data_IF_458911759798
#
_entry.id   IF_458911759798
#
_cell.length_a   1.000
_cell.length_b   1.000
_cell.length_c   1.000
_cell.angle_alpha   90.00
_cell.angle_beta   90.00
_cell.angle_gamma   90.00
#
_symmetry.space_group_name_H-M   'P 1'
#
loop_
_entity.id
_entity.type
_entity.pdbx_description
1 polymer ?
#
# COMPACT_ATOMS: atom_id res chain seq x y z
N UNK A 1 9.23 7.21 13.84
CA UNK A 1 8.19 7.03 14.68
C UNK A 1 8.13 5.68 16.04
N UNK A 2 7.89 5.78 17.08
CA UNK A 2 7.93 4.58 18.10
C UNK A 2 7.26 3.26 18.04
N UNK A 3 8.04 1.97 17.61
CA UNK A 3 7.33 1.30 17.72
C UNK A 3 5.52 0.87 18.33
N UNK A 4 4.47 0.51 17.81
CA UNK A 4 3.08 0.71 18.14
C UNK A 4 3.37 -0.52 19.43
N UNK A 5 2.41 -0.17 20.69
CA UNK A 5 2.18 -0.80 21.54
C UNK A 5 1.44 -2.66 21.08
N UNK A 6 1.60 -3.18 21.74
CA UNK A 6 1.13 -5.14 21.29
C UNK A 6 1.27 -5.03 20.08
N UNK A 7 2.23 -4.55 19.28
CA UNK A 7 2.48 -4.89 17.72
C UNK A 7 4.38 -5.44 17.64
N UNK A 8 4.06 -6.44 17.39
CA UNK A 8 5.54 -7.14 16.55
C UNK A 8 5.50 -6.47 15.21
N UNK A 9 6.83 -5.71 15.64
CA UNK A 9 7.15 -4.92 14.24
C UNK A 9 8.25 -6.01 13.67
N UNK A 10 8.44 -5.70 11.96
CA UNK A 10 9.35 -6.50 11.59
C UNK A 10 9.65 -5.18 10.76
N UNK A 11 11.17 -4.58 10.96
CA UNK A 11 11.68 -3.73 10.20
C UNK A 11 12.38 -4.34 8.82
N UNK A 12 12.22 -3.70 7.68
CA UNK A 12 12.31 -3.95 6.27
C UNK A 12 12.30 -2.28 5.83
N UNK A 13 13.84 -2.49 4.57
CA UNK A 13 14.01 -1.27 3.56
C UNK A 13 13.55 -1.35 2.42
N UNK A 14 13.98 -2.46 1.68
CA UNK A 14 13.56 -2.63 0.27
C UNK A 14 12.15 -3.39 0.34
N UNK A 15 11.51 -3.34 -1.29
CA UNK A 15 10.44 -4.05 -1.46
C UNK A 15 10.35 -5.55 -1.58
N UNK A 16 12.12 -6.01 -1.87
CA UNK A 16 12.49 -7.07 -1.74
C UNK A 16 12.11 -7.98 -0.27
N UNK A 17 12.99 -7.14 0.59
CA UNK A 17 12.56 -7.43 2.44
C UNK A 17 11.79 -7.41 2.70
N UNK A 18 10.50 -6.76 2.30
CA UNK A 18 9.24 -6.53 2.66
C UNK A 18 8.16 -7.96 1.91
N UNK A 19 8.49 -7.96 0.72
CA UNK A 19 8.19 -9.30 -0.17
C UNK A 19 8.49 -10.83 0.86
N UNK A 20 9.60 -10.78 1.27
CA UNK A 20 10.11 -11.86 2.07
C UNK A 20 9.48 -12.12 3.55
N UNK A 21 9.46 -10.66 4.17
CA UNK A 21 8.57 -10.49 5.44
C UNK A 21 7.11 -10.80 5.62
N UNK A 22 6.29 -10.58 4.59
CA UNK A 22 5.44 -11.17 3.94
C UNK A 22 5.09 -12.38 4.00
N UNK A 23 5.69 -13.07 3.27
CA UNK A 23 5.83 -14.37 2.89
C UNK A 23 6.09 -15.55 4.09
N UNK A 24 7.30 -14.96 5.22
CA UNK A 24 7.04 -15.47 6.39
C UNK A 24 6.11 -14.91 7.63
N UNK A 25 5.33 -14.15 7.12
CA UNK A 25 4.75 -13.73 8.75
C UNK A 25 2.92 -13.86 7.97
N UNK A 26 2.94 -13.54 6.91
CA UNK A 26 1.07 -13.38 6.62
C UNK A 26 0.54 -14.59 6.32
N UNK A 27 1.00 -15.96 6.12
CA UNK A 27 0.32 -16.91 5.64
C UNK A 27 -0.94 -17.11 6.63
N UNK A 28 -0.81 -16.93 7.93
CA UNK A 28 -1.72 -17.57 8.91
C UNK A 28 -2.52 -16.07 9.46
N UNK A 29 -2.56 -15.30 8.66
CA UNK A 29 -3.28 -13.87 9.00
C UNK A 29 -4.63 -14.09 8.80
N UNK A 30 -5.27 -13.51 9.00
CA UNK A 30 -6.65 -13.16 8.74
C UNK A 30 -6.95 -11.64 7.73
N UNK A 31 -6.44 -10.83 7.86
CA UNK A 31 -6.16 -9.57 7.14
C UNK A 31 -4.38 -9.10 6.40
N UNK A 32 -4.44 -8.84 5.23
CA UNK A 32 -3.34 -8.31 4.70
C UNK A 32 -3.52 -6.90 4.39
N UNK A 33 -2.80 -6.21 5.21
CA UNK A 33 -3.55 -4.30 4.79
C UNK A 33 -2.36 -3.52 3.89
N UNK A 34 -1.89 -3.55 2.72
CA UNK A 34 -0.54 -3.31 2.52
C UNK A 34 -0.92 -1.90 1.94
N UNK A 35 -0.90 -0.86 3.04
CA UNK A 35 -0.54 0.64 3.35
C UNK A 35 0.47 1.24 2.78
N UNK A 36 1.61 0.59 2.74
CA UNK A 36 3.04 1.18 2.62
C UNK A 36 3.26 1.42 0.86
N UNK A 37 4.01 2.38 0.82
CA UNK A 37 4.29 3.10 -0.72
C UNK A 37 5.35 2.49 -1.22
N UNK A 38 5.29 0.64 -1.38
CA UNK A 38 6.16 -0.09 -2.01
C UNK A 38 6.37 0.51 -3.08
N UNK A 39 7.97 1.09 -3.46
CA UNK A 39 8.78 1.43 -4.47
C UNK A 39 8.14 0.36 -6.39
N UNK A 40 7.71 0.93 -7.43
CA UNK A 40 7.43 0.16 -8.56
C UNK A 40 9.05 -0.45 -8.96
N UNK A 41 10.02 0.47 -8.90
CA UNK A 41 11.42 0.17 -9.09
C UNK A 41 12.49 0.28 -8.14
N UNK A 42 13.41 -0.53 -8.77
CA UNK A 42 14.62 -0.93 -8.17
C UNK A 42 15.93 -0.19 -8.94
N UNK A 43 17.22 0.03 -8.44
CA UNK A 43 18.23 0.08 -9.17
C UNK A 43 18.63 -1.37 -9.99
N UNK A 44 18.61 -1.32 -10.97
CA UNK A 44 18.51 -2.60 -11.62
C UNK A 44 20.48 -3.15 -11.62
N UNK A 45 21.62 -2.10 -10.69
CA UNK A 45 22.69 -2.37 -10.19
C UNK A 45 22.84 -1.70 -9.13
N UNK A 46 24.03 -2.22 -7.90
CA UNK A 46 23.96 -1.51 -6.36
C UNK A 46 25.72 -1.23 -6.30
N UNK A 47 26.48 -0.48 -5.74
CA UNK A 47 27.59 -0.36 -6.00
C UNK A 47 27.37 -0.54 -4.67
N UNK A 48 28.45 -1.45 -3.74
CA UNK A 48 28.35 -1.94 -2.63
C UNK A 48 29.85 -0.18 -1.81
N UNK A 49 30.21 0.56 -2.63
CA UNK A 49 30.88 1.46 -2.54
C UNK A 49 30.07 2.46 -2.90
N UNK A 50 30.30 3.84 -2.10
CA UNK A 50 29.65 5.06 -2.37
C UNK A 50 30.35 5.97 -4.07
N UNK A 51 29.57 5.53 -5.16
CA UNK A 51 29.76 6.11 -6.41
C UNK A 51 30.27 7.31 -6.31
N UNK A 52 31.79 7.65 -6.92
CA UNK A 52 32.12 9.00 -6.69
C UNK A 52 32.33 9.58 -8.20
N UNK A 53 32.30 11.20 -8.23
CA UNK A 53 32.09 11.64 -8.75
C UNK A 53 32.79 11.66 -10.27
N UNK A 54 32.61 11.15 -10.97
CA UNK A 54 33.73 10.83 -12.23
C UNK A 54 33.14 11.75 -13.74
N UNK A 55 32.06 11.61 -13.70
CA UNK A 55 31.29 12.02 -15.14
C UNK A 55 30.42 13.43 -14.61
N UNK A 56 30.12 13.87 -16.19
CA UNK A 56 29.05 15.73 -15.57
C UNK A 56 28.05 14.98 -16.07
N UNK A 57 27.75 13.54 -15.99
CA UNK A 57 26.26 13.15 -16.63
C UNK A 57 26.40 11.76 -15.31
N UNK A 58 25.49 11.15 -14.68
CA UNK A 58 25.19 9.82 -14.07
C UNK A 58 23.53 9.74 -14.70
N UNK A 59 23.86 8.27 -14.92
CA UNK A 59 22.56 7.54 -15.14
C UNK A 59 22.51 5.97 -14.21
N UNK A 60 21.06 6.26 -13.91
CA UNK A 60 20.84 5.00 -13.03
C UNK A 60 19.75 4.22 -13.61
N UNK A 61 20.16 2.91 -13.83
CA UNK A 61 18.90 2.20 -14.86
C UNK A 61 18.34 1.03 -13.39
N UNK A 62 16.92 1.14 -14.28
CA UNK A 62 15.82 1.24 -12.88
C UNK A 62 15.22 -0.19 -13.62
N UNK A 63 15.33 -1.40 -12.68
CA UNK A 63 14.89 -2.79 -12.83
C UNK A 63 13.18 -2.48 -11.82
N UNK A 64 11.86 -3.00 -12.61
CA UNK A 64 10.88 -3.38 -11.81
C UNK A 64 11.00 -4.40 -10.78
N UNK A 65 10.16 -3.85 -9.67
CA UNK A 65 9.80 -4.65 -8.77
C UNK A 65 8.93 -5.95 -8.26
N UNK A 66 8.94 -6.50 -7.72
CA UNK A 66 8.13 -7.72 -7.64
C UNK A 66 6.77 -7.37 -7.40
N UNK A 67 5.49 -7.39 -7.88
CA UNK A 67 4.51 -7.38 -7.20
C UNK A 67 3.98 -8.20 -5.87
N UNK A 68 4.74 -7.34 -4.73
CA UNK A 68 4.35 -8.20 -3.29
C UNK A 68 2.50 -8.80 -2.99
N UNK A 69 2.00 -7.83 -3.87
CA UNK A 69 -0.04 -8.58 -3.22
C UNK A 69 0.15 -9.52 -4.69
N UNK A 70 0.51 -9.57 -5.46
CA UNK A 70 0.48 -10.64 -6.59
C UNK A 70 0.93 -12.31 -5.76
N UNK A 71 2.12 -12.26 -5.03
CA UNK A 71 3.10 -12.55 -4.71
C UNK A 71 2.86 -13.25 -3.43
N UNK A 72 1.96 -12.63 -2.40
CA UNK A 72 1.59 -13.41 -1.30
C UNK A 72 0.44 -14.02 -1.02
N UNK A 73 0.83 -15.20 -0.23
CA UNK A 73 0.16 -16.34 -0.09
C UNK A 73 -0.40 -16.42 0.76
N UNK A 74 -2.10 -16.59 1.06
CA UNK A 74 -2.91 -17.23 2.08
C UNK A 74 -4.26 -16.23 1.86
N UNK A 75 -4.88 -17.46 2.74
CA UNK A 75 -6.72 -17.09 2.98
C UNK A 75 -6.94 -16.00 3.48
N UNK A 76 -6.28 -14.69 3.80
CA UNK A 76 -6.76 -13.62 4.12
C UNK A 76 -7.69 -12.85 3.57
N UNK A 77 -8.37 -11.57 4.17
CA UNK A 77 -8.80 -10.62 3.43
C UNK A 77 -7.51 -9.44 3.11
N UNK A 78 -7.38 -9.57 1.72
CA UNK A 78 -6.65 -7.87 1.02
C UNK A 78 -6.71 -7.13 0.85
N UNK A 79 -6.17 -6.08 1.26
CA UNK A 79 -6.55 -4.57 1.61
C UNK A 79 -5.74 -3.89 1.17
N UNK A 80 -5.75 -2.74 -0.22
CA UNK A 80 -4.75 -2.59 -1.24
C UNK A 80 -5.05 -1.04 -0.86
N UNK A 81 -4.29 -0.01 -0.88
CA UNK A 81 -4.25 1.30 -1.08
C UNK A 81 -3.50 2.03 -2.43
N UNK A 82 -4.19 2.78 -2.53
CA UNK A 82 -4.12 3.71 -4.06
C UNK A 82 -4.20 5.15 -4.03
N UNK A 83 -3.18 5.83 -4.08
CA UNK A 83 -3.13 7.26 -4.23
C UNK A 83 -2.77 7.70 -5.72
N UNK A 84 -4.09 8.57 -6.44
CA UNK A 84 -4.27 8.94 -7.73
C UNK A 84 -4.42 10.07 -7.62
N UNK A 85 -3.76 10.86 -8.72
CA UNK A 85 -4.13 12.36 -8.96
C UNK A 85 -5.35 12.18 -10.16
N UNK A 86 -5.58 11.78 -10.92
CA UNK A 86 -6.91 11.56 -11.73
C UNK A 86 -7.66 10.26 -11.99
N UNK A 87 -8.85 10.34 -12.94
CA UNK A 87 -9.99 9.05 -12.83
C UNK A 87 -9.80 8.21 -11.42
N UNK A 88 -9.76 8.80 -9.76
CA UNK A 88 -9.74 7.81 -9.14
C UNK A 88 -10.39 6.43 -8.92
N UNK A 89 -11.72 6.67 -9.13
CA UNK A 89 -13.06 5.54 -8.69
C UNK A 89 -12.69 4.03 -9.96
N UNK A 90 -12.22 4.55 -11.17
CA UNK A 90 -11.41 4.12 -12.15
C UNK A 90 -10.47 3.25 -12.49
N UNK A 91 -9.42 4.12 -11.89
CA UNK A 91 -8.00 3.44 -11.46
C UNK A 91 -8.03 2.34 -10.73
N UNK A 92 -9.11 2.73 -9.11
CA UNK A 92 -9.05 1.89 -8.23
C UNK A 92 -10.11 0.54 -8.07
N UNK A 93 -10.80 1.00 -9.02
CA UNK A 93 -11.81 -0.71 -9.26
C UNK A 93 -10.96 -1.22 -10.30
N UNK A 94 -9.81 -0.90 -11.29
CA UNK A 94 -9.06 -1.56 -12.23
C UNK A 94 -7.73 -2.52 -11.43
N UNK A 95 -7.73 -1.34 -10.50
CA UNK A 95 -6.74 -2.20 -9.71
C UNK A 95 -7.43 -3.57 -8.56
N UNK A 96 -8.39 -3.46 -7.92
CA UNK A 96 -9.45 -4.27 -7.64
C UNK A 96 -9.20 -5.87 -7.91
N UNK A 97 -9.56 -5.83 -9.48
CA UNK A 97 -9.52 -6.72 -10.65
C UNK A 97 -8.13 -7.43 -10.57
N UNK A 98 -7.29 -6.39 -10.71
CA UNK A 98 -5.84 -7.08 -11.60
C UNK A 98 -4.98 -7.37 -10.37
N UNK A 99 -5.34 -6.77 -9.03
CA UNK A 99 -4.69 -7.39 -7.49
C UNK A 99 -5.71 -8.50 -6.77
N UNK A 100 -6.69 -8.60 -7.05
CA UNK A 100 -7.84 -9.88 -6.19
C UNK A 100 -8.21 -8.87 -4.86
N UNK A 101 -8.15 -7.64 -5.11
CA UNK A 101 -8.34 -7.34 -3.59
C UNK A 101 -9.69 -7.26 -2.88
N UNK A 102 -10.11 -7.50 -1.78
CA UNK A 102 -11.34 -7.55 -1.15
C UNK A 102 -11.56 -6.05 -0.54
N UNK A 103 -10.58 -5.22 -0.83
CA UNK A 103 -10.85 -3.80 -0.45
C UNK A 103 -9.27 -2.89 -0.89
N UNK A 104 -10.05 -2.12 -1.55
CA UNK A 104 -9.08 -0.60 -1.89
C UNK A 104 -9.19 0.66 -1.33
N UNK A 105 -8.75 1.22 -0.44
CA UNK A 105 -8.46 2.67 0.01
C UNK A 105 -7.89 3.25 -1.11
N UNK A 106 -8.77 4.45 -1.59
CA UNK A 106 -8.49 5.35 -2.77
C UNK A 106 -8.24 6.89 -2.31
N UNK A 107 -7.51 7.52 -2.22
CA UNK A 107 -7.48 8.93 -2.05
C UNK A 107 -6.62 9.70 -3.65
N UNK A 108 -7.34 11.21 -3.39
CA UNK A 108 -6.82 12.03 -4.22
C UNK A 108 -5.62 12.61 -3.22
N UNK A 109 -4.60 12.70 -4.24
CA UNK A 109 -3.25 13.03 -3.57
C UNK A 109 -3.63 14.72 -3.98
N UNK A 110 -4.34 15.49 -4.92
CA UNK A 110 -4.36 16.77 -5.32
C UNK A 110 -5.76 17.55 -4.44
N UNK A 111 -6.19 16.94 -3.69
CA UNK A 111 -7.68 17.73 -3.17
C UNK A 111 -6.98 18.16 -1.57
N UNK A 112 -7.58 19.31 -1.15
CA UNK A 112 -7.58 19.82 -0.17
C UNK A 112 -7.50 18.88 1.09
N UNK A 113 -6.55 19.00 2.18
CA UNK A 113 -6.43 17.96 3.14
C UNK A 113 -6.19 16.76 2.85
N UNK A 114 -6.02 15.89 1.49
CA UNK A 114 -6.06 14.76 1.15
C UNK A 114 -4.89 14.59 1.30
N UNK A 115 -3.92 15.22 0.87
CA UNK A 115 -2.14 14.97 0.28
C UNK A 115 -1.82 14.96 1.06
N UNK A 116 -0.23 14.44 0.94
CA UNK A 116 1.20 14.10 1.89
C UNK A 116 1.27 15.22 3.06
N UNK A 117 1.79 14.41 4.24
CA UNK A 117 1.91 15.50 5.13
C UNK A 117 0.64 15.98 5.90
N UNK A 118 -0.39 15.81 5.38
CA UNK A 118 -1.76 15.93 6.11
C UNK A 118 -1.82 15.62 7.68
N UNK A 119 -2.86 16.06 8.38
CA UNK A 119 -3.25 15.10 9.87
C UNK A 119 -4.53 14.30 9.06
N UNK A 120 -5.45 14.94 8.12
CA UNK A 120 -6.70 14.44 7.41
C UNK A 120 -6.21 13.44 6.17
N UNK A 121 -7.50 13.14 6.02
CA UNK A 121 -7.93 12.00 4.35
C UNK A 121 -9.10 12.34 3.81
N UNK A 122 -9.28 12.43 2.70
CA UNK A 122 -10.55 12.44 2.36
C UNK A 122 -10.47 10.98 1.31
N UNK A 123 -11.29 9.89 1.75
CA UNK A 123 -10.97 8.33 0.82
C UNK A 123 -11.62 8.24 0.22
N UNK A 124 -11.97 7.07 -0.83
CA UNK A 124 -13.10 6.49 -1.20
C UNK A 124 -12.89 4.47 -0.95
N UNK A 125 -13.31 3.95 -0.34
CA UNK A 125 -13.69 2.66 -0.12
C UNK A 125 -14.16 1.76 -1.34
N UNK A 126 -13.47 1.23 -1.86
CA UNK A 126 -13.94 0.10 -3.19
C UNK A 126 -13.96 -1.05 -2.62
N UNK A 127 -14.86 -2.45 -2.40
CA UNK A 127 -14.99 -3.63 -2.30
C UNK A 127 -14.87 -4.08 -3.56
N UNK A 128 -14.90 -5.62 -3.33
CA UNK A 128 -14.52 -6.94 -4.26
C UNK A 128 -15.80 -6.61 -5.68
N UNK A 129 -16.57 -6.44 -5.17
CA UNK A 129 -18.04 -5.97 -5.78
C UNK A 129 -18.32 -4.89 -6.60
N UNK A 130 -16.87 -3.80 -6.20
CA UNK A 130 -16.82 -2.84 -6.91
C UNK A 130 -18.26 -1.66 -6.28
N UNK A 131 -18.48 -1.94 -5.08
CA UNK A 131 -19.26 -0.84 -4.59
C UNK A 131 -18.54 0.16 -3.88
N UNK A 132 -19.05 1.46 -3.95
CA UNK A 132 -17.98 2.56 -3.98
C UNK A 132 -18.94 3.42 -2.73
N UNK A 133 -17.75 3.59 -2.13
CA UNK A 133 -18.27 4.30 -0.80
C UNK A 133 -17.14 5.89 -0.33
N UNK A 134 -17.68 6.80 -0.46
CA UNK A 134 -16.58 8.00 -0.28
C UNK A 134 -17.33 8.50 1.18
N UNK A 135 -15.80 8.75 1.76
CA UNK A 135 -15.55 8.92 3.60
C UNK A 135 -15.48 10.72 2.97
N UNK A 136 -16.16 11.33 4.15
CA UNK A 136 -16.38 12.71 3.78
C UNK A 136 -14.61 13.30 4.58
N UNK A 137 -14.23 14.12 4.52
CA UNK A 137 -12.81 14.64 5.08
C UNK A 137 -12.79 13.93 6.50
N UNK A 138 -11.89 13.09 6.90
CA UNK A 138 -11.70 12.58 8.02
C UNK A 138 -10.41 12.83 8.71
N UNK A 139 -10.01 12.73 9.96
CA UNK A 139 -8.75 12.46 10.60
C UNK A 139 -8.03 11.14 9.88
N UNK A 140 -6.87 10.60 9.81
CA UNK A 140 -6.69 9.92 9.55
C UNK A 140 -6.50 8.48 10.73
N UNK A 141 -6.41 8.40 12.31
CA UNK A 141 -7.13 8.23 13.04
C UNK A 141 -8.31 7.27 12.59
N UNK A 142 -9.49 8.18 12.03
CA UNK A 142 -11.03 8.23 11.82
C UNK A 142 -11.12 7.64 10.49
N UNK A 143 -10.21 7.60 9.61
CA UNK A 143 -9.72 6.82 8.47
C UNK A 143 -9.61 5.60 8.81
N UNK A 144 -8.54 5.51 9.23
CA UNK A 144 -8.25 3.96 9.93
C UNK A 144 -8.98 3.00 10.81
N UNK A 145 -9.89 3.72 11.56
CA UNK A 145 -11.21 3.06 12.16
C UNK A 145 -12.04 2.69 10.90
N UNK A 146 -12.55 3.10 10.28
CA UNK A 146 -13.45 3.19 8.63
C UNK A 146 -12.78 1.89 8.12
N UNK A 147 -11.37 1.98 7.78
CA UNK A 147 -11.01 0.75 7.14
C UNK A 147 -11.24 -0.59 7.63
N UNK A 148 -10.82 -0.07 8.99
CA UNK A 148 -10.77 -1.59 9.82
C UNK A 148 -12.27 -2.23 9.85
N UNK A 149 -13.41 -1.19 10.07
CA UNK A 149 -14.62 -1.62 10.33
C UNK A 149 -15.17 -2.68 8.94
N UNK A 150 -14.10 -1.67 8.07
CA UNK A 150 -14.86 -2.70 6.51
C UNK A 150 -14.07 -3.97 6.61
N UNK A 151 -12.98 -4.08 6.97
CA UNK A 151 -12.25 -5.28 7.12
C UNK A 151 -12.96 -6.44 7.99
N UNK A 152 -13.34 -6.35 8.86
CA UNK A 152 -14.10 -6.71 10.09
C UNK A 152 -15.11 -7.53 9.51
N UNK A 153 -15.85 -6.73 8.75
CA UNK A 153 -17.23 -7.24 7.75
C UNK A 153 -16.65 -8.27 6.75
N UNK A 154 -15.76 -8.28 6.39
CA UNK A 154 -14.96 -8.87 5.36
C UNK A 154 -14.88 -10.62 6.06
N UNK A 155 -14.59 -10.67 7.25
CA UNK A 155 -14.03 -11.87 7.70
C UNK A 155 -15.78 -12.43 7.49
N UNK A 156 -15.20 -13.46 7.05
CA UNK A 156 -16.35 -15.45 7.16
C UNK A 156 -16.07 -15.88 8.46
N UNK A 157 -17.34 -16.02 8.83
CA UNK A 157 -17.40 -16.74 10.36
C UNK A 157 -17.08 -18.29 10.41
#
# INVERSE_FOLDING_TARGET
>A
LADPALVKVVRVQTAQQMGTAIQEHASDADALVMAAAVADYRPAETADQKIKKSNDEMRIELAKTEDILKTAKGKFVRVGFAAESENLVENAKSKVSSKSLDLIVANDITADGSGFGSDTNKVTLIDRDLAVEELPLLTKYDVSNRILDRVKALFKD
#
